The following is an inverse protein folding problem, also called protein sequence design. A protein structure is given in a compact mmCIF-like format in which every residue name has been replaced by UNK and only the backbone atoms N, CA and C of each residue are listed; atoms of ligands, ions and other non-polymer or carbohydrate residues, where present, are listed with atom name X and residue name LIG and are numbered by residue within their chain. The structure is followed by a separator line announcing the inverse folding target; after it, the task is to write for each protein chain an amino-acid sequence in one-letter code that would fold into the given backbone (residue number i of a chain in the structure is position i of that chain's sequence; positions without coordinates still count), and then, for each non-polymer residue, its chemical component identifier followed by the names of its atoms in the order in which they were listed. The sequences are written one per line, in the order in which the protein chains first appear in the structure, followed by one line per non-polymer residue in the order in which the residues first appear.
data_IF_866166824314
#
_entry.id   IF_866166824314
#
_cell.length_a   1.000
_cell.length_b   1.000
_cell.length_c   1.000
_cell.angle_alpha   90.00
_cell.angle_beta   90.00
_cell.angle_gamma   90.00
#
_symmetry.space_group_name_H-M   'P 1'
#
loop_
_entity.id
_entity.type
_entity.pdbx_description
1 polymer ?
#
# COMPACT_ATOMS: atom_id res chain seq x y z
N UNK A 1 17.21 -7.89 1.85
CA UNK A 1 18.26 -6.99 2.34
C UNK A 1 18.50 -5.60 1.07
N UNK A 2 19.26 -6.04 0.14
CA UNK A 2 19.78 -5.24 -0.77
C UNK A 2 18.39 -4.48 -1.53
N UNK A 3 18.12 -5.34 -2.30
CA UNK A 3 16.91 -5.45 -2.74
C UNK A 3 15.45 -4.71 -2.08
N UNK A 4 15.46 -5.04 -0.92
CA UNK A 4 14.49 -4.15 -0.21
C UNK A 4 14.75 -2.85 -0.08
N UNK A 5 15.75 -2.38 0.14
CA UNK A 5 16.75 -0.79 0.60
C UNK A 5 16.15 -0.26 -0.34
N UNK A 6 16.54 -1.07 -1.36
CA UNK A 6 16.42 -0.13 -3.13
C UNK A 6 15.08 0.58 -3.64
N UNK A 7 14.23 -0.99 -3.67
CA UNK A 7 12.96 -0.49 -3.70
C UNK A 7 12.01 0.66 -2.70
N UNK A 8 12.37 0.56 -1.57
CA UNK A 8 11.91 1.24 -0.48
C UNK A 8 12.14 3.03 -0.79
N UNK A 9 13.68 3.04 -1.27
CA UNK A 9 14.01 4.31 -2.16
C UNK A 9 13.38 4.38 -3.34
N UNK A 10 13.31 4.03 -4.40
CA UNK A 10 12.51 4.13 -5.50
C UNK A 10 10.90 4.23 -4.89
N UNK A 11 10.55 3.90 -4.29
CA UNK A 11 9.38 4.21 -4.10
C UNK A 11 8.65 5.21 -3.39
N UNK A 12 9.53 5.72 -2.77
CA UNK A 12 9.70 7.26 -1.57
C UNK A 12 9.95 7.98 -2.93
N UNK A 13 11.00 7.46 -3.94
CA UNK A 13 11.38 8.61 -4.85
C UNK A 13 10.26 9.04 -6.32
N UNK A 14 9.52 8.07 -6.21
CA UNK A 14 8.24 8.08 -7.39
C UNK A 14 7.18 8.78 -6.60
N UNK A 15 7.02 8.80 -5.57
CA UNK A 15 5.84 9.64 -4.70
C UNK A 15 6.35 11.18 -5.20
N UNK A 16 7.98 11.73 -4.42
CA UNK A 16 8.62 13.02 -4.78
C UNK A 16 8.19 13.38 -6.06
N UNK A 17 8.89 12.45 -7.14
CA UNK A 17 8.79 13.09 -8.51
C UNK A 17 7.57 13.07 -9.03
N UNK A 18 6.60 12.29 -8.63
CA UNK A 18 4.98 12.36 -9.87
C UNK A 18 4.10 14.00 -9.54
N UNK A 19 3.59 14.02 -10.37
CA UNK A 19 3.11 15.10 -10.52
C UNK A 19 1.68 14.60 -10.00
N UNK A 20 1.35 15.46 -8.21
CA UNK A 20 0.18 15.81 -7.44
C UNK A 20 -0.87 15.85 -8.38
N UNK A 21 -2.18 15.08 -8.45
CA UNK A 21 -3.31 15.24 -8.57
C UNK A 21 -4.13 15.55 -7.37
N UNK A 22 -4.00 14.41 -6.60
CA UNK A 22 -4.62 14.83 -5.26
C UNK A 22 -3.50 15.52 -4.05
N UNK A 23 -4.78 16.17 -2.98
CA UNK A 23 -3.46 16.94 -2.19
C UNK A 23 -2.71 15.93 -0.93
N UNK A 24 -1.95 16.16 -0.64
CA UNK A 24 -0.93 15.89 0.32
C UNK A 24 -1.67 15.15 1.65
N UNK A 25 -2.76 15.97 2.15
CA UNK A 25 -3.34 15.30 3.21
C UNK A 25 -4.22 13.98 2.51
N UNK A 26 -4.82 14.16 1.61
CA UNK A 26 -5.77 13.15 1.09
C UNK A 26 -4.99 11.93 0.79
N UNK A 27 -3.71 12.05 0.63
CA UNK A 27 -2.60 10.79 0.18
C UNK A 27 -2.20 10.18 1.56
N UNK A 28 -2.09 11.36 2.61
CA UNK A 28 -1.79 10.97 4.27
C UNK A 28 -2.70 10.16 4.68
N UNK A 29 -3.86 10.71 4.90
CA UNK A 29 -5.10 10.39 5.33
C UNK A 29 -5.61 8.55 4.80
N UNK A 30 -5.85 8.80 3.22
CA UNK A 30 -5.88 7.71 2.82
C UNK A 30 -4.67 6.65 2.49
N UNK A 31 -3.10 6.67 3.30
CA UNK A 31 -2.15 6.10 3.25
C UNK A 31 -2.80 4.99 4.84
N UNK A 32 -2.94 6.40 5.52
CA UNK A 32 -3.09 5.76 7.10
C UNK A 32 -4.37 4.83 7.21
N UNK A 33 -5.52 5.03 6.87
CA UNK A 33 -6.86 4.45 6.83
C UNK A 33 -6.41 3.06 5.88
N UNK A 34 -5.92 2.91 4.79
CA UNK A 34 -5.83 1.38 4.37
C UNK A 34 -4.46 0.95 5.31
N UNK A 35 -3.29 1.37 5.63
CA UNK A 35 -2.38 0.77 6.35
C UNK A 35 -3.12 -0.02 8.24
N UNK A 36 -3.98 0.92 8.21
CA UNK A 36 -4.82 0.64 9.58
C UNK A 36 -6.09 -0.74 9.09
N UNK A 37 -6.50 -0.51 8.28
CA UNK A 37 -7.91 -1.91 7.78
C UNK A 37 -6.51 -2.68 7.65
N UNK A 38 -5.34 -2.75 6.66
CA UNK A 38 -4.58 -3.60 6.20
C UNK A 38 -4.85 -4.57 7.85
N UNK A 39 -3.59 -4.07 8.70
CA UNK A 39 -3.43 -4.59 9.65
C UNK A 39 -4.54 -5.29 11.12
N UNK A 40 -5.78 -4.28 10.79
CA UNK A 40 -6.89 -4.97 11.63
C UNK A 40 -7.31 -5.90 10.44
N UNK A 41 -6.97 -6.42 9.22
CA UNK A 41 -7.41 -7.59 8.37
C UNK A 41 -6.11 -8.54 8.65
N UNK A 42 -4.88 -8.46 9.02
CA UNK A 42 -4.38 -9.12 9.36
C UNK A 42 -4.32 -9.71 10.52
N UNK A 43 -4.38 -8.84 11.21
CA UNK A 43 -4.68 -9.36 12.79
C UNK A 43 -6.10 -10.58 12.70
N UNK A 44 -7.08 -10.07 12.26
CA UNK A 44 -8.07 -11.37 12.77
C UNK A 44 -7.78 -12.52 11.33
N UNK A 45 -7.72 -12.45 10.13
CA UNK A 45 -6.95 -13.62 9.77
C UNK A 45 -5.83 -14.19 9.50
N UNK A 46 -5.11 -13.42 9.91
CA UNK A 46 -3.79 -14.22 10.49
C UNK A 46 -4.01 -14.80 11.59
N UNK A 47 -3.88 -13.98 12.79
CA UNK A 47 -3.96 -14.15 14.34
C UNK A 47 -4.70 -15.22 14.78
N UNK A 48 -5.92 -14.73 14.12
CA UNK A 48 -7.31 -15.17 14.88
C UNK A 48 -7.03 -16.87 14.01
N UNK A 49 -7.29 -16.50 12.26
CA UNK A 49 -7.62 -17.90 11.45
C UNK A 49 -6.69 -18.61 10.96
N UNK A 50 -5.98 -18.35 11.27
CA UNK A 50 -4.66 -18.60 10.42
C UNK A 50 -4.22 -18.66 9.09
N UNK A 51 -5.30 -18.35 8.12
CA UNK A 51 -5.43 -18.32 6.98
C UNK A 51 -4.27 -17.80 5.83
N UNK A 52 -3.13 -16.96 6.33
CA UNK A 52 -1.89 -16.54 6.11
C UNK A 52 -1.09 -17.88 5.68
N UNK A 53 -0.95 -19.16 6.70
CA UNK A 53 -0.12 -19.88 6.87
C UNK A 53 1.66 -19.64 6.28
N UNK A 54 1.79 -18.18 7.34
CA UNK A 54 2.79 -18.41 7.38
C UNK A 54 3.88 -19.39 8.39
N UNK A 55 5.17 -19.58 7.75
CA UNK A 55 5.56 -20.94 8.24
C UNK A 55 6.56 -20.77 9.67
N UNK A 56 6.85 -19.23 10.13
CA UNK A 56 7.54 -18.43 11.29
C UNK A 56 6.54 -17.75 11.55
N UNK A 57 6.48 -17.62 13.20
CA UNK A 57 5.39 -16.69 14.14
C UNK A 57 7.13 -15.93 14.94
N UNK A 58 6.80 -14.90 14.47
CA UNK A 58 7.63 -13.43 14.90
C UNK A 58 7.55 -11.89 14.39
N UNK A 59 8.39 -11.34 14.84
CA UNK A 59 8.31 -9.76 14.32
C UNK A 59 8.99 -9.96 12.95
N UNK A 60 8.43 -9.58 12.30
CA UNK A 60 9.22 -9.46 10.59
C UNK A 60 9.73 -7.72 10.62
N UNK A 61 11.33 -7.66 11.00
CA UNK A 61 11.28 -6.17 10.95
C UNK A 61 11.49 -5.92 9.31
N UNK A 62 11.78 -6.57 8.36
CA UNK A 62 11.48 -6.51 6.94
C UNK A 62 10.55 -5.73 6.68
N UNK A 63 8.87 -6.64 7.32
CA UNK A 63 8.22 -6.13 6.70
C UNK A 63 7.81 -4.66 7.20
N UNK A 64 8.51 -4.53 8.45
CA UNK A 64 7.91 -3.52 8.71
C UNK A 64 8.37 -2.24 8.06
N UNK A 65 9.57 -2.07 7.11
CA UNK A 65 9.75 -1.40 6.36
C UNK A 65 9.05 -1.33 5.15
N UNK A 66 8.09 -2.82 4.65
CA UNK A 66 7.35 -2.55 3.45
C UNK A 66 6.42 -1.90 3.85
N UNK A 67 5.84 -1.98 5.15
CA UNK A 67 4.52 -1.51 5.57
C UNK A 67 4.47 0.11 5.87
N UNK A 68 5.44 0.42 6.07
CA UNK A 68 5.77 2.01 6.91
C UNK A 68 6.09 2.83 5.60
N UNK A 69 6.93 2.15 4.44
CA UNK A 69 7.49 3.11 2.94
C UNK A 69 6.83 3.00 2.19
N UNK A 70 7.34 1.49 1.46
CA UNK A 70 6.66 0.60 0.65
C UNK A 70 5.26 1.06 0.15
N UNK A 71 4.29 0.41 1.15
CA UNK A 71 2.76 0.08 1.35
C UNK A 71 1.74 1.65 0.92
N UNK A 72 2.51 2.96 2.07
CA UNK A 72 1.71 4.25 1.68
C UNK A 72 2.53 4.68 0.54
N UNK A 73 3.68 4.48 0.20
CA UNK A 73 4.15 5.23 -1.58
C UNK A 73 3.49 4.51 -2.66
N UNK A 74 3.55 2.78 -2.52
CA UNK A 74 2.78 3.04 -3.49
C UNK A 74 1.10 2.67 -3.71
N UNK A 75 0.41 2.69 -2.52
CA UNK A 75 -0.91 3.76 -2.50
C UNK A 75 -0.87 4.93 -3.03
N UNK A 76 -0.24 6.02 -2.88
CA UNK A 76 0.10 7.07 -3.01
C UNK A 76 -0.37 7.83 -4.54
N UNK A 77 1.11 6.62 -5.13
CA UNK A 77 1.32 6.46 -6.36
C UNK A 77 0.16 5.59 -7.18
N UNK A 78 -0.68 5.03 -6.60
CA UNK A 78 -1.83 3.66 -7.45
C UNK A 78 -3.50 5.48 -7.53
N UNK A 79 -3.55 5.79 -6.23
CA UNK A 79 -4.24 6.79 -6.16
C UNK A 79 -4.27 7.99 -6.82
N UNK A 80 -3.07 8.80 -6.92
CA UNK A 80 -2.68 9.75 -7.59
C UNK A 80 -2.72 9.61 -9.42
N UNK A 81 -2.66 8.25 -9.58
CA UNK A 81 -2.93 8.04 -11.19
C UNK A 81 -3.97 7.25 -11.28
N UNK A 82 -5.04 7.05 -10.12
CA UNK A 82 -6.26 6.31 -10.32
C UNK A 82 -7.12 7.68 -11.55
N UNK A 83 -7.41 6.78 -12.45
CA UNK A 83 -8.68 7.83 -13.44
C UNK A 83 -10.41 8.07 -13.23
N UNK A 84 -10.14 9.59 -12.41
CA UNK A 84 -11.53 9.76 -12.09
C UNK A 84 -12.51 10.28 -12.99
N UNK A 85 -11.85 10.70 -13.67
CA UNK A 85 -13.02 11.41 -15.32
C UNK A 85 -13.69 9.85 -16.27
N UNK A 86 -12.91 8.74 -16.14
CA UNK A 86 -13.37 8.10 -16.22
C UNK A 86 -14.88 7.23 -16.44
N UNK A 87 -15.90 6.59 -17.21
CA UNK A 87 -17.07 5.76 -17.09
C UNK A 87 -17.00 4.64 -15.73
N UNK A 88 -17.18 4.40 -15.24
CA UNK A 88 -17.73 3.97 -13.81
C UNK A 88 -17.34 2.62 -14.31
N UNK A 89 -17.78 2.04 -15.60
CA UNK A 89 -17.28 0.50 -15.62
C UNK A 89 -15.82 -0.07 -16.05
N UNK A 90 -15.00 1.16 -16.52
CA UNK A 90 -13.53 0.87 -16.60
C UNK A 90 -12.88 1.02 -15.20
N UNK A 91 -13.43 1.72 -14.55
CA UNK A 91 -12.79 2.12 -12.68
C UNK A 91 -13.03 0.10 -11.98
N UNK A 92 -14.13 -0.20 -12.27
CA UNK A 92 -14.58 -1.05 -11.09
C UNK A 92 -13.79 -2.21 -12.06
N UNK A 93 -13.52 -2.41 -13.93
CA UNK A 93 -12.53 -3.45 -13.93
C UNK A 93 -11.15 -3.03 -13.47
N UNK A 94 -10.41 -1.81 -13.46
CA UNK A 94 -9.33 -1.31 -12.89
C UNK A 94 -9.24 -2.20 -11.47
N UNK A 95 -10.23 -2.10 -10.49
CA UNK A 95 -10.09 -2.11 -9.45
C UNK A 95 -10.44 -4.09 -9.36
N UNK A 96 -11.07 -4.49 -10.29
CA UNK A 96 -11.28 -6.37 -10.03
C UNK A 96 -9.72 -6.94 -10.80
N UNK A 97 -9.07 -5.98 -11.37
CA UNK A 97 -7.62 -6.28 -12.14
C UNK A 97 -6.46 -6.06 -11.15
N UNK A 98 -6.45 -5.07 -10.28
CA UNK A 98 -5.28 -4.87 -9.28
C UNK A 98 -5.19 -5.54 -8.08
#
# INVERSE_FOLDING_TARGET
MVLLILTTVISILSVLVMPKRISWIEMYTTSLFVMFLGSVADVNLDVKYDLYGFFTKGVDFEYLLIFIFIYPATNSVFLNFYPESKSSAKKLYILQCG
#
